data_IF_214992704670
#
_entry.id   IF_214992704670
#
_cell.length_a   1.000
_cell.length_b   1.000
_cell.length_c   1.000
_cell.angle_alpha   90.00
_cell.angle_beta   90.00
_cell.angle_gamma   90.00
#
_symmetry.space_group_name_H-M   'P 1'
#
loop_
_entity.id
_entity.type
_entity.pdbx_description
1 polymer ?
#
# COMPACT_ATOMS: atom_id res chain seq x y z
N UNK A 1 -16.19 -30.15 -24.16
CA UNK A 1 -15.74 -29.14 -23.18
C UNK A 1 -15.26 -29.59 -22.17
N UNK A 2 -13.77 -29.36 -22.53
CA UNK A 2 -12.76 -29.75 -21.47
C UNK A 2 -13.46 -28.74 -20.16
N UNK A 3 -13.70 -29.30 -19.19
CA UNK A 3 -13.61 -28.95 -17.59
C UNK A 3 -12.33 -28.18 -17.54
N UNK A 4 -11.65 -27.25 -17.55
CA UNK A 4 -10.26 -26.63 -16.75
C UNK A 4 -10.25 -26.73 -15.52
N UNK A 5 -9.32 -27.73 -14.71
CA UNK A 5 -9.70 -28.05 -13.24
C UNK A 5 -8.98 -26.67 -12.61
N UNK A 6 -10.18 -26.02 -11.70
CA UNK A 6 -9.48 -24.92 -10.81
C UNK A 6 -8.60 -25.00 -10.08
N UNK A 7 -7.50 -24.89 -10.97
CA UNK A 7 -6.13 -24.82 -10.21
C UNK A 7 -6.30 -23.90 -9.08
N UNK A 8 -5.80 -24.76 -7.71
CA UNK A 8 -5.92 -24.04 -6.55
C UNK A 8 -4.86 -22.81 -6.29
N UNK A 9 -5.46 -21.40 -5.74
CA UNK A 9 -4.92 -20.38 -6.22
C UNK A 9 -3.32 -20.05 -5.50
N UNK A 10 -2.19 -20.07 -6.25
CA UNK A 10 -1.20 -20.52 -5.52
C UNK A 10 -0.58 -18.94 -4.27
N UNK A 11 0.29 -19.68 -3.24
CA UNK A 11 0.57 -19.07 -1.73
C UNK A 11 0.59 -18.26 -1.96
N UNK A 12 1.89 -17.43 -3.46
CA UNK A 12 2.68 -15.97 -3.57
C UNK A 12 0.93 -15.39 -3.94
N UNK A 13 -0.24 -15.51 -3.93
CA UNK A 13 -1.09 -14.64 -4.52
C UNK A 13 -2.06 -14.21 -3.19
N UNK A 14 -2.06 -14.96 -2.31
CA UNK A 14 -2.24 -14.94 -0.66
C UNK A 14 -1.31 -14.41 -0.19
N UNK A 15 -0.26 -14.82 -0.34
CA UNK A 15 0.86 -13.49 0.49
C UNK A 15 0.39 -11.98 -0.45
N UNK A 16 0.31 -11.62 -1.65
CA UNK A 16 0.18 -10.25 -2.09
C UNK A 16 -0.97 -9.80 -1.91
N UNK A 17 -1.77 -10.50 -1.59
CA UNK A 17 -3.17 -10.26 -0.81
C UNK A 17 -3.44 -9.76 0.78
N UNK A 18 -2.64 -9.75 1.28
CA UNK A 18 -2.16 -10.01 2.72
C UNK A 18 -1.13 -8.57 2.72
N UNK A 19 -0.59 -8.52 2.00
CA UNK A 19 0.43 -7.32 1.90
C UNK A 19 -0.39 -6.19 1.82
N UNK A 20 -1.14 -6.07 0.44
CA UNK A 20 -1.45 -5.22 0.36
C UNK A 20 -2.94 -4.73 1.78
N UNK A 21 -3.27 -5.45 2.17
CA UNK A 21 -4.14 -5.56 3.32
C UNK A 21 -3.57 -5.04 4.41
N UNK A 22 -2.40 -5.16 5.06
CA UNK A 22 -1.41 -4.96 5.69
C UNK A 22 -1.11 -3.55 5.74
N UNK A 23 -0.98 -3.00 4.47
CA UNK A 23 -0.66 -1.57 3.79
C UNK A 23 -1.75 -0.58 3.83
N UNK A 24 -2.78 -1.33 3.46
CA UNK A 24 -3.81 -0.63 4.28
C UNK A 24 -4.26 -0.14 5.92
N UNK A 25 -4.12 -1.29 6.65
CA UNK A 25 -4.07 -1.23 7.93
C UNK A 25 -2.74 -0.17 8.41
N UNK A 26 -1.47 -0.21 7.96
CA UNK A 26 -0.88 0.85 8.11
C UNK A 26 -0.96 2.23 7.51
N UNK A 27 -1.07 2.56 6.51
CA UNK A 27 -1.54 3.68 6.24
C UNK A 27 -2.95 4.54 7.09
N UNK A 28 -3.73 3.61 7.39
CA UNK A 28 -4.87 4.10 8.69
C UNK A 28 -4.34 4.38 9.82
N UNK A 29 -3.47 3.51 10.33
CA UNK A 29 -2.55 4.21 11.81
C UNK A 29 -2.04 5.08 11.58
N UNK A 30 -0.67 4.90 10.48
CA UNK A 30 -0.12 6.38 10.26
C UNK A 30 -0.84 7.59 10.10
N UNK A 31 -2.04 7.37 9.84
CA UNK A 31 -3.10 8.79 9.51
C UNK A 31 -3.42 8.96 11.18
N UNK A 32 -3.83 8.16 11.62
CA UNK A 32 -4.79 8.28 13.37
C UNK A 32 -3.45 8.86 13.98
N UNK A 33 -2.13 8.54 13.43
CA UNK A 33 -0.92 9.08 14.75
C UNK A 33 -0.87 10.81 14.42
N UNK A 34 -1.10 11.18 12.93
CA UNK A 34 -1.13 12.85 12.87
C UNK A 34 -1.85 12.89 13.36
N UNK A 35 -3.34 12.51 13.15
CA UNK A 35 -4.33 12.90 13.58
C UNK A 35 -4.30 12.96 15.43
N UNK A 36 -4.12 12.01 16.00
CA UNK A 36 -3.23 12.20 17.49
C UNK A 36 -2.27 13.39 17.51
N UNK A 37 -1.19 13.62 16.97
CA UNK A 37 -0.28 14.77 17.10
C UNK A 37 -0.71 16.20 17.21
N UNK A 38 -2.08 16.02 16.07
CA UNK A 38 -2.62 17.69 16.06
C UNK A 38 -3.67 17.68 16.99
N UNK A 39 -4.34 16.78 17.64
CA UNK A 39 -5.90 16.94 18.24
C UNK A 39 -5.70 16.45 19.46
N UNK A 40 -4.47 15.91 19.94
CA UNK A 40 -4.81 15.11 21.52
C UNK A 40 -3.27 15.53 21.94
N UNK A 41 -2.30 15.08 21.50
CA UNK A 41 -0.75 15.49 22.36
C UNK A 41 0.11 15.21 21.20
N UNK A 42 0.80 16.49 21.00
CA UNK A 42 2.35 16.95 20.10
C UNK A 42 3.03 15.86 20.10
N UNK A 43 3.40 15.35 21.17
CA UNK A 43 4.72 14.35 21.37
C UNK A 43 3.94 13.25 19.87
N UNK A 44 3.00 13.02 20.09
CA UNK A 44 2.39 11.56 19.24
C UNK A 44 3.26 11.97 17.48
N UNK A 45 3.77 12.94 17.58
CA UNK A 45 4.66 12.93 15.83
C UNK A 45 5.70 12.17 16.03
N UNK A 46 6.62 11.82 16.96
CA UNK A 46 7.72 11.09 17.08
C UNK A 46 6.76 9.39 16.82
N UNK A 47 5.39 9.06 17.38
CA UNK A 47 4.60 8.11 16.70
C UNK A 47 4.83 7.97 15.36
N UNK A 48 4.25 8.83 14.54
CA UNK A 48 3.71 9.15 13.82
C UNK A 48 5.44 8.76 12.33
N UNK A 49 6.18 9.71 12.76
CA UNK A 49 7.70 9.72 11.97
C UNK A 49 8.58 7.98 12.37
N UNK A 50 8.00 7.54 13.41
CA UNK A 50 8.17 6.23 13.70
C UNK A 50 8.34 5.48 13.49
N UNK A 51 6.69 5.19 12.99
CA UNK A 51 5.83 3.81 12.60
C UNK A 51 6.10 4.01 10.83
N UNK A 52 6.55 4.94 10.28
CA UNK A 52 6.80 4.30 8.83
C UNK A 52 8.02 4.00 8.40
N UNK A 53 8.83 3.61 9.06
CA UNK A 53 10.19 2.96 8.99
C UNK A 53 9.37 1.31 9.25
N UNK A 54 8.58 0.80 10.06
CA UNK A 54 8.64 -0.26 9.86
C UNK A 54 7.11 -0.77 8.97
N UNK A 55 6.54 -0.45 7.83
CA UNK A 55 5.60 -0.64 6.81
C UNK A 55 5.66 0.19 5.21
N UNK A 56 7.07 1.00 5.13
CA UNK A 56 7.49 1.95 4.39
C UNK A 56 8.05 0.51 2.98
N UNK A 57 8.57 -0.38 3.38
CA UNK A 57 9.11 -1.70 2.86
C UNK A 57 8.03 -2.21 1.87
N UNK A 58 6.59 -2.35 2.55
CA UNK A 58 5.43 -3.83 2.85
C UNK A 58 4.90 -2.90 0.86
N UNK A 59 5.20 -2.01 0.10
CA UNK A 59 4.60 -1.42 -1.42
C UNK A 59 5.76 -2.44 -2.11
N UNK A 60 7.55 -2.40 -1.77
CA UNK A 60 8.35 -2.90 -2.30
C UNK A 60 8.14 -4.98 -2.32
N UNK A 61 7.79 -5.55 -0.96
CA UNK A 61 7.32 -6.32 -0.98
C UNK A 61 6.31 -6.86 -1.91
N UNK A 62 5.51 -6.19 -1.94
CA UNK A 62 4.12 -5.99 -2.64
C UNK A 62 4.54 -5.95 -4.39
N UNK A 63 5.67 -5.28 -4.56
CA UNK A 63 5.92 -5.28 -6.09
C UNK A 63 7.25 -6.32 -6.26
N UNK A 64 7.26 -7.25 -5.54
CA UNK A 64 8.60 -8.43 -5.51
C UNK A 64 7.50 -9.17 -5.77
N UNK A 65 6.88 -10.25 -4.86
CA UNK A 65 6.25 -10.87 -4.57
C UNK A 65 4.83 -10.54 -5.87
N UNK A 66 4.46 -9.50 -6.50
CA UNK A 66 3.59 -9.38 -7.82
C UNK A 66 4.53 -9.73 -8.99
N UNK A 67 5.76 -9.68 -8.68
CA UNK A 67 6.72 -10.08 -10.22
C UNK A 67 6.89 -11.73 -9.77
N UNK A 68 7.38 -12.15 -8.51
CA UNK A 68 7.79 -13.40 -8.44
C UNK A 68 6.19 -14.57 -8.63
N UNK A 69 4.97 -14.01 -8.34
CA UNK A 69 3.58 -14.44 -8.66
C UNK A 69 3.23 -14.30 -10.00
N UNK A 70 3.71 -13.68 -10.62
CA UNK A 70 3.09 -13.34 -12.44
C UNK A 70 1.58 -12.87 -12.10
N UNK A 71 1.90 -12.14 -11.01
CA UNK A 71 0.45 -11.07 -10.77
C UNK A 71 0.39 -10.04 -12.17
N UNK A 72 -1.18 -9.94 -12.44
CA UNK A 72 -1.45 -8.67 -13.74
C UNK A 72 -0.67 -7.74 -13.51
N UNK A 73 -0.28 -7.40 -14.89
CA UNK A 73 0.67 -5.90 -14.99
C UNK A 73 -0.16 -4.82 -14.57
N UNK A 74 -1.22 -4.52 -13.93
CA UNK A 74 -2.39 -3.58 -13.03
C UNK A 74 -1.72 -3.99 -11.67
N UNK A 75 -1.54 -4.77 -11.01
CA UNK A 75 -1.13 -4.82 -10.00
C UNK A 75 0.44 -4.56 -9.78
N UNK A 76 1.21 -5.08 -10.19
CA UNK A 76 2.69 -4.45 -10.23
C UNK A 76 2.67 -3.02 -10.40
N UNK A 77 1.73 -2.44 -11.42
CA UNK A 77 1.99 -0.82 -11.68
C UNK A 77 1.68 0.04 -10.34
N UNK A 78 0.33 -0.33 -10.22
CA UNK A 78 -0.04 -0.30 -8.59
C UNK A 78 0.89 -0.10 -7.58
N UNK A 79 1.66 -1.15 -7.19
CA UNK A 79 2.56 -1.48 -6.35
C UNK A 79 3.72 -0.32 -6.53
N UNK A 80 3.77 -0.20 -7.64
CA UNK A 80 5.36 0.64 -7.98
C UNK A 80 4.64 2.05 -8.05
N UNK A 81 3.34 2.69 -7.58
CA UNK A 81 2.73 3.79 -7.89
C UNK A 81 2.52 3.75 -6.05
N UNK A 82 2.43 2.93 -5.46
CA UNK A 82 2.21 2.51 -3.93
C UNK A 82 3.72 3.35 -3.39
N UNK A 83 4.90 2.92 -3.71
CA UNK A 83 5.80 3.18 -3.20
C UNK A 83 6.57 4.54 -3.57
N UNK A 84 5.92 4.50 -4.89
CA UNK A 84 6.34 6.11 -5.40
C UNK A 84 5.55 7.14 -4.39
N UNK A 85 4.60 7.21 -4.06
CA UNK A 85 3.47 7.58 -3.12
C UNK A 85 3.89 8.27 -2.18
N UNK A 86 4.73 6.52 -1.48
CA UNK A 86 5.49 6.66 -0.27
C UNK A 86 6.45 7.67 -0.13
N UNK A 87 6.91 7.58 -0.87
CA UNK A 87 8.40 8.43 -1.21
C UNK A 87 7.73 10.22 -1.03
N UNK A 88 6.90 10.24 -2.10
CA UNK A 88 6.43 11.39 -2.05
C UNK A 88 6.10 12.04 0.04
N UNK A 89 5.46 11.66 -0.30
CA UNK A 89 5.01 11.27 1.39
C UNK A 89 6.36 12.02 2.22
N UNK A 90 7.39 11.27 2.08
CA UNK A 90 8.89 12.09 2.41
C UNK A 90 9.33 13.46 2.08
N UNK A 91 8.79 13.18 0.57
CA UNK A 91 9.24 14.62 0.25
C UNK A 91 8.45 15.58 0.43
N UNK A 92 7.28 16.14 0.56
CA UNK A 92 6.13 16.97 0.84
C UNK A 92 6.45 17.02 2.57
N UNK A 93 6.96 16.20 3.36
CA UNK A 93 6.96 16.55 4.73
C UNK A 93 8.53 16.76 4.95
N UNK A 94 9.51 17.17 3.78
CA UNK A 94 10.83 17.70 4.13
C UNK A 94 10.85 19.18 3.76
N UNK A 95 10.19 19.46 2.49
CA UNK A 95 10.49 20.21 1.14
C UNK A 95 9.48 21.34 1.67
N UNK A 96 10.60 22.78 1.97
CA UNK A 96 9.34 24.10 2.62
C UNK A 96 8.03 24.26 1.45
N UNK A 97 7.42 24.96 2.22
CA UNK A 97 5.75 25.19 1.41
C UNK A 97 5.17 23.50 0.60
N UNK A 98 5.96 22.37 0.62
CA UNK A 98 5.21 21.03 -0.14
C UNK A 98 4.44 20.52 1.13
N UNK A 99 4.47 20.88 2.52
CA UNK A 99 3.69 20.08 3.34
C UNK A 99 1.94 20.20 3.55
N UNK A 100 1.19 21.32 3.16
CA UNK A 100 0.46 20.89 2.81
C UNK A 100 -0.31 19.95 1.51
N UNK A 101 0.31 19.57 0.87
CA UNK A 101 0.01 18.33 -0.10
C UNK A 101 0.16 16.84 0.66
N UNK A 102 1.00 16.69 1.63
CA UNK A 102 0.84 16.11 2.74
C UNK A 102 0.09 14.63 2.49
N UNK A 103 -1.07 15.45 3.28
CA UNK A 103 -2.95 15.02 3.67
C UNK A 103 -3.42 14.62 2.43
N UNK A 104 -3.40 15.03 1.24
CA UNK A 104 -3.90 14.85 -0.15
C UNK A 104 -3.35 13.23 -0.89
N UNK A 105 -1.86 13.57 -0.78
CA UNK A 105 -1.07 12.32 -1.17
C UNK A 105 -1.44 11.33 -0.51
N UNK A 106 -1.72 11.45 1.12
CA UNK A 106 -2.07 10.19 1.69
C UNK A 106 -3.23 10.02 1.52
N UNK A 107 -4.49 10.94 0.99
CA UNK A 107 -5.77 10.41 0.54
C UNK A 107 -5.93 9.02 -0.44
N UNK A 108 -4.98 9.40 -1.38
CA UNK A 108 -4.70 8.96 -2.85
C UNK A 108 -3.99 7.71 -2.52
N UNK A 109 -2.83 7.62 -1.43
CA UNK A 109 -1.93 6.22 -1.51
C UNK A 109 -3.27 5.42 -0.29
N UNK A 110 -4.09 5.64 0.63
CA UNK A 110 -4.79 4.79 1.32
C UNK A 110 -5.91 4.82 -0.11
N UNK A 111 -6.46 5.20 -0.74
CA UNK A 111 -7.56 4.86 -1.85
C UNK A 111 -6.91 3.82 -2.66
N UNK A 112 -5.78 4.00 -3.57
CA UNK A 112 -4.92 3.47 -4.39
C UNK A 112 -4.64 2.05 -3.30
N UNK A 113 -4.18 1.97 -2.45
CA UNK A 113 -3.89 0.69 -1.78
C UNK A 113 -5.12 -0.12 -1.28
N UNK A 114 -6.08 0.58 -1.14
CA UNK A 114 -7.62 -0.45 -0.85
C UNK A 114 -7.95 -0.58 -2.38
N UNK A 115 -8.27 -0.06 -3.44
CA UNK A 115 -8.29 -0.89 -4.54
C UNK A 115 -7.04 -1.71 -5.18
N UNK A 116 -5.88 -1.60 -4.60
CA UNK A 116 -4.84 -2.44 -4.91
C UNK A 116 -5.23 -4.02 -4.37
N UNK A 117 -5.81 -3.97 -3.13
CA UNK A 117 -6.09 -4.91 -2.51
C UNK A 117 -7.54 -6.12 -2.89
N UNK A 118 -8.07 -4.59 -2.74
CA UNK A 118 -9.61 -5.31 -3.31
C UNK A 118 -9.34 -6.05 -4.80
N UNK A 119 -8.53 -5.59 -5.64
CA UNK A 119 -7.74 -5.67 -6.86
C UNK A 119 -7.30 -7.34 -7.18
N UNK A 120 -6.79 -8.49 -6.25
CA UNK A 120 -5.26 -8.78 -6.27
C UNK A 120 -6.29 -10.22 -7.29
N UNK A 121 -7.03 -10.63 -6.12
CA UNK A 121 -7.97 -12.00 -6.48
C UNK A 121 -9.06 -12.11 -7.96
N UNK A 122 -9.55 -10.72 -8.06
CA UNK A 122 -10.12 -10.74 -9.10
C UNK A 122 -9.52 -10.64 -10.67
N UNK A 123 -8.15 -9.87 -10.39
CA UNK A 123 -7.06 -9.83 -11.49
C UNK A 123 -6.79 -10.41 -12.14
N UNK A 124 -5.87 -11.43 -10.55
CA UNK A 124 -5.46 -12.99 -11.07
C UNK A 124 -6.66 -13.78 -11.67
N UNK A 125 -7.58 -14.35 -11.47
CA UNK A 125 -8.48 -14.84 -12.17
C UNK A 125 -8.92 -14.62 -13.17
N UNK A 126 -8.92 -13.46 -13.97
CA UNK A 126 -9.25 -12.93 -14.96
C UNK A 126 -7.99 -12.88 -16.23
N UNK A 127 -6.82 -13.13 -15.64
CA UNK A 127 -5.69 -13.24 -16.81
C UNK A 127 -4.79 -15.00 -16.85
N UNK A 128 -5.54 -15.76 -16.01
CA UNK A 128 -5.65 -16.74 -16.39
C UNK A 128 -6.48 -17.84 -17.20
#
# INVERSE_FOLDING_TARGET
>A
MTQQAVGKTPLVVWISLGLAWIFVVCIAIQTLFAGMALFHDGSMWRSHTLFVHFFEIVPVLMLIFGIAGKLPAPYKWKSLVLLLLVFSQYLTANLPGAGAWHPVIAIGLFWLAVDTARGVLPSYRREQ
#
